data_IF_120598210384
#
_entry.id   IF_120598210384
#
_cell.length_a   1.000
_cell.length_b   1.000
_cell.length_c   1.000
_cell.angle_alpha   90.00
_cell.angle_beta   90.00
_cell.angle_gamma   90.00
#
_symmetry.space_group_name_H-M   'P 1'
#
loop_
_entity.id
_entity.type
_entity.pdbx_description
1 polymer ?
#
# COMPACT_ATOMS: atom_id res chain seq x y z
N UNK A 1 -35.77 33.68 1.86
CA UNK A 1 -34.45 33.64 1.72
C UNK A 1 -34.40 32.63 3.28
N UNK A 2 -33.90 31.53 3.29
CA UNK A 2 -33.58 31.01 4.22
C UNK A 2 -31.83 31.04 4.52
N UNK A 3 -31.55 31.72 5.76
CA UNK A 3 -30.35 32.49 6.37
C UNK A 3 -29.92 30.46 6.37
N UNK A 4 -28.71 30.14 5.28
CA UNK A 4 -28.68 29.18 5.54
C UNK A 4 -27.66 29.13 7.16
N UNK A 5 -27.87 27.73 7.51
CA UNK A 5 -27.34 27.72 8.82
C UNK A 5 -25.89 27.53 8.72
N UNK A 6 -24.89 28.16 9.13
CA UNK A 6 -23.30 27.41 9.52
C UNK A 6 -23.13 26.58 9.51
N UNK A 7 -22.22 25.72 8.57
CA UNK A 7 -22.08 24.53 8.37
C UNK A 7 -21.43 23.64 9.63
N UNK A 8 -20.54 24.35 10.64
CA UNK A 8 -20.22 24.13 11.50
C UNK A 8 -21.18 23.93 12.86
N UNK A 9 -22.13 25.24 12.96
CA UNK A 9 -23.37 24.93 13.75
C UNK A 9 -24.17 23.53 13.38
N UNK A 10 -24.47 23.42 12.39
CA UNK A 10 -24.80 22.53 11.85
C UNK A 10 -24.72 21.20 12.64
N UNK A 11 -23.07 21.25 12.09
CA UNK A 11 -22.42 19.69 12.04
C UNK A 11 -22.05 19.67 14.19
N UNK A 12 -21.71 20.20 14.65
CA UNK A 12 -21.96 20.36 16.20
C UNK A 12 -23.13 20.17 16.63
N UNK A 13 -24.37 20.65 16.31
CA UNK A 13 -25.53 20.23 16.47
C UNK A 13 -26.47 19.28 16.27
N UNK A 14 -26.45 18.77 14.65
CA UNK A 14 -26.92 17.52 14.58
C UNK A 14 -25.86 16.09 13.56
N UNK A 15 -24.92 17.18 12.83
CA UNK A 15 -24.79 16.38 11.68
C UNK A 15 -23.34 15.31 11.95
N UNK A 16 -22.96 15.33 13.17
CA UNK A 16 -22.22 14.39 13.39
C UNK A 16 -23.34 13.21 14.44
N UNK A 17 -24.02 13.45 14.52
CA UNK A 17 -25.54 12.40 14.63
C UNK A 17 -25.72 11.70 14.38
N UNK A 18 -25.94 12.06 12.94
CA UNK A 18 -26.16 12.01 11.94
C UNK A 18 -24.90 10.98 11.00
N UNK A 19 -24.00 10.70 11.49
CA UNK A 19 -23.00 9.90 10.65
C UNK A 19 -22.74 10.91 9.94
N UNK A 20 -22.77 12.00 9.64
CA UNK A 20 -21.74 12.97 8.43
C UNK A 20 -20.14 13.67 8.63
N UNK A 21 -19.51 12.66 7.72
CA UNK A 21 -17.91 12.81 7.89
C UNK A 21 -17.96 14.48 7.91
N UNK A 22 -17.23 15.52 8.73
CA UNK A 22 -16.45 16.49 8.73
C UNK A 22 -15.53 16.80 7.63
N UNK A 23 -14.72 16.13 7.61
CA UNK A 23 -13.58 16.04 6.33
C UNK A 23 -13.32 14.63 5.48
N UNK A 24 -12.43 14.58 4.02
CA UNK A 24 -12.79 13.70 3.46
C UNK A 24 -11.46 12.41 4.85
N UNK A 25 -10.74 13.38 5.26
CA UNK A 25 -10.05 12.20 5.89
C UNK A 25 -10.03 12.17 7.47
N UNK A 26 -11.25 12.29 7.88
CA UNK A 26 -12.30 11.86 8.92
C UNK A 26 -13.81 11.00 8.65
N UNK A 27 -13.30 10.18 9.13
CA UNK A 27 -14.18 8.95 8.90
C UNK A 27 -14.89 8.47 10.00
N UNK A 28 -16.30 9.00 10.31
CA UNK A 28 -17.26 9.28 11.42
C UNK A 28 -17.08 7.96 12.01
N UNK A 29 -17.76 6.89 10.95
CA UNK A 29 -18.05 4.96 11.75
C UNK A 29 -16.89 4.31 11.77
N UNK A 30 -15.51 4.79 10.70
CA UNK A 30 -14.18 4.44 10.85
C UNK A 30 -13.91 4.22 12.83
N UNK A 31 -13.78 5.55 13.23
CA UNK A 31 -13.29 6.48 14.22
C UNK A 31 -14.23 6.19 15.34
N UNK A 32 -15.19 5.87 15.20
CA UNK A 32 -16.56 5.56 16.62
C UNK A 32 -16.27 3.73 16.69
N UNK A 33 -16.41 2.98 15.67
CA UNK A 33 -16.00 1.47 15.24
C UNK A 33 -14.50 1.58 16.55
N UNK A 34 -13.49 2.11 16.15
CA UNK A 34 -12.42 1.57 16.82
C UNK A 34 -12.33 2.48 18.27
N UNK A 35 -13.39 3.41 18.76
CA UNK A 35 -13.32 3.66 19.84
C UNK A 35 -14.18 3.71 20.64
N UNK A 36 -14.71 2.38 21.21
CA UNK A 36 -15.78 2.44 21.84
C UNK A 36 -16.29 3.23 23.10
N UNK A 37 -16.13 3.54 23.97
CA UNK A 37 -16.08 4.99 24.93
C UNK A 37 -16.15 6.52 23.79
N UNK A 38 -15.91 6.49 22.84
CA UNK A 38 -16.48 7.96 22.49
C UNK A 38 -17.58 7.58 21.99
N UNK A 39 -18.41 6.22 21.19
CA UNK A 39 -19.21 6.13 20.53
C UNK A 39 -20.73 5.90 21.99
N UNK A 40 -20.06 4.89 22.92
CA UNK A 40 -21.07 5.29 23.99
C UNK A 40 -21.68 6.78 24.83
N UNK A 41 -20.43 7.50 24.74
CA UNK A 41 -20.31 8.49 25.84
C UNK A 41 -20.96 9.12 24.41
N UNK A 42 -21.30 8.96 23.66
CA UNK A 42 -22.24 10.02 22.55
C UNK A 42 -21.09 11.44 22.21
N UNK A 43 -20.19 11.77 22.64
CA UNK A 43 -19.32 12.93 22.71
C UNK A 43 -19.00 13.13 20.93
N UNK A 44 -18.92 14.06 20.58
CA UNK A 44 -18.65 14.58 19.39
C UNK A 44 -16.91 14.19 18.93
N UNK A 45 -17.52 13.48 17.64
CA UNK A 45 -15.84 12.25 17.88
C UNK A 45 -14.98 13.26 17.26
N UNK A 46 -14.90 14.31 16.22
CA UNK A 46 -13.91 15.38 15.75
C UNK A 46 -13.74 16.29 16.90
N UNK A 47 -14.60 16.86 17.91
CA UNK A 47 -13.88 17.32 18.84
C UNK A 47 -13.78 16.13 19.99
N UNK A 48 -13.44 15.14 20.10
CA UNK A 48 -12.85 14.05 20.67
C UNK A 48 -11.58 13.82 20.34
N UNK A 49 -11.49 14.07 19.16
CA UNK A 49 -9.98 13.47 18.53
C UNK A 49 -9.36 15.12 18.65
N UNK A 50 -9.63 16.31 18.00
CA UNK A 50 -8.42 17.28 17.97
C UNK A 50 -8.01 17.22 19.81
N UNK A 51 -9.26 17.43 20.63
CA UNK A 51 -8.90 17.52 21.99
C UNK A 51 -7.81 16.19 22.41
N UNK A 52 -8.12 15.18 22.51
CA UNK A 52 -7.49 13.83 22.96
C UNK A 52 -6.80 12.46 22.22
N UNK A 53 -8.15 12.73 21.25
CA UNK A 53 -8.00 11.42 20.19
C UNK A 53 -6.49 11.10 19.60
N UNK A 54 -6.08 12.36 19.29
CA UNK A 54 -4.73 12.31 18.05
C UNK A 54 -3.63 12.17 19.04
N UNK A 55 -3.67 12.31 20.64
CA UNK A 55 -2.72 12.67 21.80
C UNK A 55 -2.79 10.88 22.12
N UNK A 56 -3.59 10.27 21.86
CA UNK A 56 -3.51 8.76 22.41
C UNK A 56 -3.28 8.01 20.84
N UNK A 57 -3.16 8.38 19.85
CA UNK A 57 -2.50 8.37 18.61
C UNK A 57 -3.82 7.31 18.01
N UNK A 58 -4.44 7.90 18.10
CA UNK A 58 -6.15 7.22 17.70
C UNK A 58 -6.09 7.71 15.85
N UNK A 59 -6.74 6.88 15.29
CA UNK A 59 -6.94 7.02 13.44
C UNK A 59 -8.23 7.48 13.23
N UNK A 60 -8.10 8.78 12.55
CA UNK A 60 -9.39 9.78 12.30
C UNK A 60 -10.17 9.15 11.10
N UNK A 61 -9.02 7.98 9.91
CA UNK A 61 -8.94 7.67 9.02
C UNK A 61 -8.53 6.37 9.01
N UNK A 62 -8.80 4.85 7.83
CA UNK A 62 -7.80 4.07 7.34
C UNK A 62 -6.81 4.81 6.65
N UNK A 63 -6.76 5.74 5.98
CA UNK A 63 -5.28 5.93 5.25
C UNK A 63 -4.38 7.15 6.08
N UNK A 64 -4.91 7.42 7.34
CA UNK A 64 -4.27 8.72 7.98
C UNK A 64 -3.87 7.96 9.48
N UNK A 65 -2.62 7.42 9.56
CA UNK A 65 -2.29 6.77 10.50
C UNK A 65 -1.20 7.78 11.77
N UNK A 66 -1.67 8.34 12.75
CA UNK A 66 -1.72 9.24 13.84
C UNK A 66 -0.67 8.75 14.08
N UNK A 67 -0.28 7.53 14.63
CA UNK A 67 0.79 7.20 15.35
C UNK A 67 2.11 7.13 14.77
N UNK A 68 1.88 6.79 12.98
CA UNK A 68 2.83 6.79 12.23
C UNK A 68 2.97 8.27 12.03
N UNK A 69 2.25 8.70 11.61
CA UNK A 69 2.73 10.33 11.59
C UNK A 69 3.66 11.24 12.46
N UNK A 70 3.39 11.48 13.97
CA UNK A 70 3.69 11.09 14.88
C UNK A 70 5.35 10.91 15.03
N UNK A 71 5.40 9.57 14.77
CA UNK A 71 6.60 9.19 14.86
C UNK A 71 7.58 9.80 14.15
N UNK A 72 7.71 9.71 12.71
CA UNK A 72 7.92 10.11 10.91
C UNK A 72 8.33 11.72 11.69
N UNK A 73 7.56 12.07 12.27
CA UNK A 73 7.85 14.11 12.00
C UNK A 73 7.67 14.33 13.83
N UNK A 74 8.60 14.14 14.27
CA UNK A 74 8.96 14.23 15.87
C UNK A 74 8.75 15.60 15.94
N UNK A 75 8.92 16.63 15.76
CA UNK A 75 9.07 18.36 15.25
C UNK A 75 7.58 18.65 15.78
N UNK A 76 6.63 17.90 15.45
CA UNK A 76 5.45 17.58 15.71
C UNK A 76 4.67 16.51 16.87
N UNK A 77 5.58 16.05 17.60
CA UNK A 77 5.16 15.61 18.70
C UNK A 77 4.50 16.72 19.89
N UNK A 78 3.52 16.05 20.47
CA UNK A 78 2.99 16.57 21.16
C UNK A 78 3.70 17.06 22.65
N UNK A 79 4.27 16.45 23.12
CA UNK A 79 5.48 17.45 24.14
C UNK A 79 6.70 18.26 23.26
N UNK A 80 6.55 18.50 21.87
CA UNK A 80 7.55 19.47 21.50
C UNK A 80 6.20 20.95 20.76
N UNK A 81 5.23 20.56 20.80
CA UNK A 81 4.41 21.57 20.00
C UNK A 81 2.39 20.61 19.80
N UNK A 82 1.95 21.97 19.95
CA UNK A 82 0.11 21.43 19.88
C UNK A 82 -0.11 21.26 19.23
N UNK A 83 0.54 20.87 17.91
CA UNK A 83 -0.13 21.13 16.47
C UNK A 83 -0.96 19.07 16.40
N UNK A 84 -2.11 19.73 15.99
CA UNK A 84 -3.10 18.40 15.79
C UNK A 84 -2.50 17.81 14.29
N UNK A 85 -2.20 16.77 14.52
CA UNK A 85 -1.08 15.89 13.08
C UNK A 85 -2.41 15.89 11.99
N UNK A 86 -3.87 15.96 11.84
CA UNK A 86 -4.59 15.74 11.11
C UNK A 86 -4.29 17.08 10.36
N UNK A 87 -4.52 17.65 11.38
CA UNK A 87 -4.37 19.55 10.62
C UNK A 87 -3.61 19.95 10.27
N UNK A 88 -1.81 19.46 10.48
CA UNK A 88 -0.58 19.55 9.96
C UNK A 88 -0.27 19.36 8.92
N UNK A 89 -1.56 17.83 8.57
CA UNK A 89 -1.13 17.07 7.17
C UNK A 89 -2.23 17.58 6.20
N UNK A 90 -3.06 18.12 6.21
CA UNK A 90 -4.09 18.49 5.55
C UNK A 90 -3.47 20.48 4.86
N UNK A 91 -2.80 21.04 6.14
CA UNK A 91 -2.51 22.15 5.26
C UNK A 91 -1.44 22.54 4.82
N UNK A 92 -0.27 22.02 5.76
CA UNK A 92 1.42 21.75 5.79
C UNK A 92 2.28 20.95 5.42
N UNK A 93 1.88 19.63 6.36
CA UNK A 93 2.41 18.82 5.82
C UNK A 93 2.46 17.63 4.17
N UNK A 94 1.67 17.96 3.83
CA UNK A 94 1.55 17.56 2.23
C UNK A 94 2.41 18.14 1.12
N UNK A 95 2.33 19.28 1.59
CA UNK A 95 2.98 20.15 1.31
C UNK A 95 4.64 20.08 1.48
N UNK A 96 5.02 19.40 2.51
CA UNK A 96 6.24 19.08 2.79
C UNK A 96 6.72 17.57 2.56
N UNK A 97 5.96 17.21 1.41
CA UNK A 97 6.08 15.49 1.29
C UNK A 97 5.43 14.77 2.05
N UNK A 98 5.31 14.88 3.47
CA UNK A 98 5.18 14.15 4.23
C UNK A 98 4.21 12.64 4.35
N UNK A 99 4.07 11.71 4.60
CA UNK A 99 3.77 10.71 4.64
C UNK A 99 2.16 10.33 5.61
N UNK A 100 1.25 10.24 5.35
CA UNK A 100 0.33 10.18 6.40
C UNK A 100 -0.04 9.07 7.08
N UNK A 101 0.26 7.77 6.16
CA UNK A 101 0.32 6.49 6.01
C UNK A 101 1.44 5.84 5.30
N UNK A 102 1.89 4.37 6.11
CA UNK A 102 2.96 3.71 5.58
C UNK A 102 2.96 3.06 4.20
N UNK A 103 1.55 3.12 3.94
CA UNK A 103 1.00 2.70 2.72
C UNK A 103 0.49 3.97 1.05
N UNK A 104 0.65 4.92 2.02
CA UNK A 104 0.52 6.20 0.81
C UNK A 104 2.14 7.16 0.99
N UNK A 105 2.43 7.02 -0.43
CA UNK A 105 4.14 8.06 -0.39
C UNK A 105 3.46 9.57 -1.21
N UNK A 106 3.45 10.07 -0.21
CA UNK A 106 2.73 11.97 -0.98
C UNK A 106 4.03 12.39 -1.67
N UNK A 107 5.61 11.98 -1.98
CA UNK A 107 6.43 11.75 -2.73
C UNK A 107 6.47 11.47 -3.95
N UNK A 108 6.52 9.71 -3.73
CA UNK A 108 6.22 9.14 -5.08
C UNK A 108 5.07 9.73 -5.91
N UNK A 109 3.73 9.83 -5.00
CA UNK A 109 2.47 10.36 -5.60
C UNK A 109 2.68 11.43 -6.26
N UNK A 110 3.11 12.43 -6.36
CA UNK A 110 3.28 14.11 -6.93
C UNK A 110 4.35 13.49 -7.71
N UNK A 111 5.39 13.01 -7.68
CA UNK A 111 6.05 12.65 -8.85
C UNK A 111 5.62 11.89 -9.97
N UNK A 112 4.69 11.17 -9.69
CA UNK A 112 4.06 9.77 -10.58
C UNK A 112 2.89 10.32 -11.20
N UNK A 113 2.30 11.96 -10.61
CA UNK A 113 1.22 12.53 -10.94
C UNK A 113 1.06 13.50 -11.31
N UNK A 114 1.94 14.54 -12.04
CA UNK A 114 2.31 15.63 -12.41
C UNK A 114 1.52 16.15 -12.23
N UNK A 115 -0.21 15.98 -12.52
CA UNK A 115 -1.22 16.40 -13.30
C UNK A 115 -1.75 16.88 -11.81
N UNK A 116 -1.65 16.12 -10.53
CA UNK A 116 -1.73 16.35 -9.11
C UNK A 116 -1.20 17.60 -8.75
N UNK A 117 0.51 17.20 -8.83
CA UNK A 117 0.99 18.16 -8.23
C UNK A 117 0.78 19.61 -9.12
N UNK A 118 0.66 19.93 -10.22
CA UNK A 118 0.32 20.58 -11.10
C UNK A 118 -1.07 21.48 -10.36
N UNK A 119 -1.97 20.78 -9.89
CA UNK A 119 -3.13 21.52 -9.46
C UNK A 119 -2.91 21.80 -8.12
N UNK A 120 -2.17 21.44 -7.09
CA UNK A 120 -2.21 22.17 -5.70
C UNK A 120 -2.99 21.29 -4.85
N UNK A 121 -3.61 20.29 -5.29
CA UNK A 121 -4.78 19.55 -4.18
C UNK A 121 -3.92 19.01 -3.11
N UNK A 122 -4.14 18.55 -2.25
CA UNK A 122 -3.60 17.54 -1.21
C UNK A 122 -3.88 15.92 -1.87
N UNK A 123 -2.60 15.33 -2.03
CA UNK A 123 -2.70 13.68 -2.71
C UNK A 123 -3.22 13.08 -2.10
N UNK A 124 -3.63 12.77 -0.73
CA UNK A 124 -4.28 11.65 -0.34
C UNK A 124 -5.83 12.05 -0.13
N UNK A 125 -6.33 13.11 -0.40
CA UNK A 125 -7.56 13.77 -0.57
C UNK A 125 -7.70 13.69 -2.57
N UNK A 126 -7.08 13.73 -3.06
CA UNK A 126 -7.09 13.19 -3.92
C UNK A 126 -7.49 11.92 -4.75
N UNK A 127 -6.06 11.16 -3.80
CA UNK A 127 -6.61 9.27 -4.64
C UNK A 127 -7.88 8.96 -3.74
N UNK A 128 -8.56 9.46 -2.80
CA UNK A 128 -9.24 9.11 -2.11
C UNK A 128 -10.66 9.53 -3.36
N UNK A 129 -11.19 10.59 -3.90
CA UNK A 129 -11.86 11.26 -4.43
C UNK A 129 -11.94 10.64 -6.55
N UNK A 130 -10.77 10.37 -6.63
CA UNK A 130 -10.55 10.26 -8.27
C UNK A 130 -9.29 9.43 -8.12
N UNK A 131 -8.20 9.29 -7.69
CA UNK A 131 -6.85 8.39 -8.16
C UNK A 131 -7.30 6.94 -7.91
N UNK A 132 -7.76 6.96 -6.92
CA UNK A 132 -8.15 5.45 -6.86
C UNK A 132 -8.84 4.59 -7.73
N UNK A 133 -10.11 5.67 -8.69
CA UNK A 133 -10.86 5.27 -9.71
C UNK A 133 -10.28 5.12 -10.95
N UNK A 134 -9.08 6.07 -11.02
CA UNK A 134 -8.19 5.81 -12.14
C UNK A 134 -7.11 4.95 -12.55
N UNK A 135 -7.20 3.91 -11.14
CA UNK A 135 -6.37 3.07 -10.32
C UNK A 135 -5.05 3.56 -10.36
N UNK A 136 -4.80 4.70 -9.84
CA UNK A 136 -3.34 4.93 -9.39
C UNK A 136 -2.40 4.83 -8.31
N UNK A 137 -1.37 4.52 -8.59
CA UNK A 137 -0.55 3.95 -6.92
C UNK A 137 -0.45 4.95 -6.36
N UNK A 138 -0.90 4.96 -5.10
CA UNK A 138 -0.68 5.42 -3.72
C UNK A 138 0.76 4.72 -3.43
N UNK A 139 1.55 4.18 -3.86
CA UNK A 139 2.42 3.77 -2.93
C UNK A 139 3.31 2.89 -4.20
N UNK A 140 4.41 2.80 -4.45
CA UNK A 140 5.24 1.78 -5.03
C UNK A 140 4.72 0.25 -4.89
N UNK A 141 4.69 0.07 -3.51
CA UNK A 141 4.66 -1.30 -3.65
C UNK A 141 3.04 -1.64 -3.38
N UNK A 142 2.01 -0.72 -3.86
CA UNK A 142 0.73 -1.13 -3.63
C UNK A 142 0.13 -0.42 -5.42
N UNK A 143 -0.21 -1.89 -5.69
CA UNK A 143 -0.91 -1.60 -7.44
C UNK A 143 -2.22 -1.96 -7.36
N UNK A 144 -2.92 -0.57 -7.34
CA UNK A 144 -4.39 -0.34 -6.94
C UNK A 144 -5.27 -1.11 -8.52
N UNK A 145 -4.89 -1.27 -9.52
CA UNK A 145 -5.64 -2.00 -10.52
C UNK A 145 -5.03 -3.41 -10.54
N UNK A 146 -3.67 -4.10 -10.21
CA UNK A 146 -3.81 -4.98 -10.01
C UNK A 146 -4.27 -5.44 -8.89
N UNK A 147 -4.25 -4.58 -7.43
CA UNK A 147 -5.28 -5.09 -6.25
C UNK A 147 -7.04 -5.26 -6.87
N UNK A 148 -7.62 -4.42 -7.54
CA UNK A 148 -8.83 -4.59 -7.98
C UNK A 148 -8.91 -5.34 -8.69
N UNK A 149 -8.30 -6.25 -10.03
CA UNK A 149 -8.15 -6.64 -10.81
C UNK A 149 -8.30 -8.31 -9.93
N UNK A 150 -7.94 -8.51 -8.83
CA UNK A 150 -7.92 -9.90 -7.94
C UNK A 150 -9.04 -9.77 -6.92
N UNK A 151 -9.73 -8.61 -7.01
CA UNK A 151 -11.06 -8.73 -5.80
C UNK A 151 -11.61 -8.05 -6.46
N UNK A 152 -12.75 -8.50 -7.68
CA UNK A 152 -13.92 -8.00 -8.40
C UNK A 152 -14.62 -7.37 -7.22
N UNK A 153 -15.16 -8.11 -5.94
CA UNK A 153 -16.42 -6.94 -5.28
C UNK A 153 -16.00 -5.84 -4.97
N UNK A 154 -14.45 -5.20 -4.77
CA UNK A 154 -14.24 -4.31 -4.64
C UNK A 154 -14.50 -3.02 -5.80
N UNK A 155 -14.03 -3.32 -6.89
CA UNK A 155 -14.74 -2.96 -8.59
C UNK A 155 -16.15 -2.94 -9.06
N UNK A 156 -17.19 -4.20 -8.10
CA UNK A 156 -18.99 -3.85 -8.32
C UNK A 156 -18.89 -2.70 -7.53
N UNK A 157 -18.70 -2.51 -6.09
CA UNK A 157 -18.99 -1.46 -5.57
C UNK A 157 -18.57 -0.53 -5.29
N UNK A 158 -17.42 -0.06 -6.59
CA UNK A 158 -16.88 1.26 -6.93
C UNK A 158 -15.47 1.42 -4.80
N UNK A 159 -15.60 0.32 -4.35
CA UNK A 159 -14.83 1.04 -2.90
C UNK A 159 -13.32 1.13 -3.14
N UNK A 160 -12.71 1.62 -2.25
CA UNK A 160 -11.13 2.26 -2.20
C UNK A 160 -10.50 1.03 -2.12
N UNK A 161 -9.53 -0.04 -3.30
CA UNK A 161 -8.41 -0.56 -3.21
C UNK A 161 -7.49 -0.31 -2.05
N UNK A 162 -7.18 0.76 -1.65
CA UNK A 162 -5.92 0.87 -0.90
C UNK A 162 -6.95 0.50 0.95
N UNK A 163 -8.13 1.32 0.64
CA UNK A 163 -8.61 1.21 2.06
C UNK A 163 -9.60 -0.46 2.23
N UNK A 164 -9.93 -0.60 1.28
CA UNK A 164 -10.48 -2.35 1.15
C UNK A 164 -8.96 -3.31 1.55
N UNK A 165 -7.93 -3.15 0.93
CA UNK A 165 -6.67 -3.67 1.40
C UNK A 165 -6.13 -3.85 3.07
N UNK A 166 -6.27 -2.10 3.67
CA UNK A 166 -6.17 -1.93 4.84
C UNK A 166 -6.93 -2.52 5.94
N UNK A 167 -7.73 -2.66 5.37
CA UNK A 167 -9.34 -2.95 6.29
C UNK A 167 -9.37 -4.36 6.11
N UNK A 168 -9.63 -4.90 4.88
CA UNK A 168 -9.99 -6.67 5.32
C UNK A 168 -8.90 -7.18 4.20
N UNK A 169 -8.73 -6.53 2.97
CA UNK A 169 -7.70 -7.68 2.14
C UNK A 169 -6.63 -8.37 2.44
N UNK A 170 -5.94 -7.87 3.81
CA UNK A 170 -4.64 -8.34 4.23
C UNK A 170 -4.82 -10.02 4.61
N UNK A 171 -5.97 -9.61 5.27
CA UNK A 171 -6.62 -11.26 6.32
C UNK A 171 -6.76 -11.97 5.07
N UNK A 172 -7.24 -11.77 4.00
CA UNK A 172 -7.92 -12.89 2.80
C UNK A 172 -6.69 -13.44 2.08
N UNK A 173 -5.56 -12.62 2.56
CA UNK A 173 -4.56 -13.41 1.57
C UNK A 173 -4.10 -12.50 0.41
N UNK A 174 -5.08 -10.96 0.07
CA UNK A 174 -4.96 -10.29 -1.19
C UNK A 174 -3.63 -10.17 -0.80
N UNK A 175 -3.02 -9.99 -2.72
CA UNK A 175 -1.81 -9.92 -3.08
C UNK A 175 -2.04 -8.22 -3.30
N UNK A 176 -0.96 -7.10 -2.69
CA UNK A 176 -1.16 -5.35 -2.88
C UNK A 176 -0.21 -5.34 -4.20
N UNK A 177 0.38 -6.12 -4.86
CA UNK A 177 1.49 -6.11 -5.79
C UNK A 177 1.80 -7.24 -6.41
N UNK A 178 2.41 -7.75 -7.70
CA UNK A 178 2.43 -9.08 -7.95
C UNK A 178 4.09 -9.28 -7.42
N UNK A 179 4.74 -8.38 -6.99
CA UNK A 179 6.03 -8.97 -6.55
C UNK A 179 6.10 -8.73 -4.79
N UNK A 180 4.91 -8.92 -4.30
CA UNK A 180 4.42 -9.06 -2.68
C UNK A 180 3.27 -10.24 -2.65
N UNK A 181 3.69 -11.53 -2.05
CA UNK A 181 2.99 -12.94 -1.85
C UNK A 181 2.40 -12.44 -0.56
N UNK A 182 1.39 -11.80 -0.14
CA UNK A 182 0.68 -12.09 0.86
C UNK A 182 1.03 -13.23 2.03
N UNK A 183 0.60 -14.39 1.27
CA UNK A 183 1.05 -15.94 2.00
C UNK A 183 2.81 -15.90 2.10
N UNK A 184 3.04 -15.89 1.39
CA UNK A 184 4.44 -16.71 1.41
C UNK A 184 4.95 -15.50 2.27
N UNK A 185 5.11 -14.32 2.57
CA UNK A 185 5.24 -13.37 3.23
C UNK A 185 5.01 -13.88 5.27
N UNK A 186 3.76 -14.36 5.28
CA UNK A 186 3.00 -14.69 6.24
C UNK A 186 3.75 -16.10 7.12
N UNK A 187 3.96 -17.04 6.16
CA UNK A 187 4.58 -18.76 6.33
C UNK A 187 5.20 -18.87 7.69
N UNK A 188 6.43 -17.93 8.26
CA UNK A 188 6.99 -17.70 8.90
C UNK A 188 6.66 -16.93 10.32
N UNK A 189 5.22 -16.70 10.35
CA UNK A 189 4.81 -16.52 11.60
C UNK A 189 4.04 -17.29 12.39
N UNK A 190 4.05 -18.45 13.02
CA UNK A 190 3.33 -19.23 13.71
C UNK A 190 2.23 -18.65 14.74
N UNK A 191 2.51 -17.14 15.22
CA UNK A 191 1.36 -16.40 15.96
C UNK A 191 -0.07 -16.23 15.44
N UNK A 192 -1.07 -16.56 16.59
CA UNK A 192 -2.15 -16.02 16.39
C UNK A 192 -2.82 -14.87 15.49
N UNK A 193 -3.56 -14.98 14.29
CA UNK A 193 -4.46 -14.42 13.10
C UNK A 193 -4.37 -13.16 13.89
N UNK A 194 -4.89 -12.82 15.19
CA UNK A 194 -5.70 -11.69 16.04
C UNK A 194 -4.68 -9.95 15.98
N UNK A 195 -3.37 -10.42 16.03
CA UNK A 195 -2.17 -9.27 16.54
C UNK A 195 -1.61 -8.99 15.18
N UNK A 196 -1.21 -9.95 14.13
CA UNK A 196 -0.61 -9.49 12.89
C UNK A 196 -0.94 -7.84 11.94
N UNK A 197 -0.20 -7.39 12.44
CA UNK A 197 0.04 -5.91 11.73
C UNK A 197 0.35 -6.14 10.25
N UNK A 198 -0.41 -5.17 9.55
CA UNK A 198 -0.93 -5.64 8.12
C UNK A 198 0.36 -5.88 7.53
N UNK A 199 0.87 -6.80 6.25
CA UNK A 199 1.73 -7.64 6.29
C UNK A 199 2.95 -6.56 5.10
N UNK A 200 1.74 -5.50 4.13
CA UNK A 200 3.16 -4.67 3.54
C UNK A 200 3.34 -3.39 4.32
N UNK A 201 2.43 -3.27 5.41
CA UNK A 201 2.81 -2.08 6.19
C UNK A 201 4.34 -2.68 7.38
N UNK A 202 4.71 -4.15 7.81
CA UNK A 202 5.38 -4.77 8.48
C UNK A 202 6.25 -4.69 7.09
N UNK A 203 6.49 -5.17 6.17
CA UNK A 203 7.49 -5.52 4.91
C UNK A 203 8.08 -4.13 4.85
N UNK A 204 7.50 -2.63 5.05
CA UNK A 204 7.44 -1.30 4.44
C UNK A 204 8.42 -0.97 5.45
N UNK A 205 8.49 -0.92 7.03
CA UNK A 205 8.92 -0.44 8.70
C UNK A 205 9.86 -1.28 9.40
N UNK A 206 9.70 -2.50 9.00
CA UNK A 206 10.46 -3.11 9.75
C UNK A 206 11.01 -4.56 8.69
N UNK A 207 10.17 -5.21 8.13
CA UNK A 207 10.71 -6.76 7.11
C UNK A 207 11.73 -6.70 6.44
N UNK A 208 11.58 -5.23 5.60
CA UNK A 208 12.65 -5.11 4.45
C UNK A 208 14.22 -5.41 5.69
N UNK A 209 14.19 -4.66 7.07
CA UNK A 209 15.85 -4.64 7.54
C UNK A 209 15.92 -5.89 8.38
N UNK A 210 14.81 -7.03 8.36
CA UNK A 210 15.29 -8.03 9.15
C UNK A 210 15.25 -8.87 7.74
N UNK A 211 16.38 -8.82 6.43
CA UNK A 211 15.70 -9.54 5.52
C UNK A 211 14.74 -10.64 5.27
N UNK A 212 13.22 -10.08 5.30
CA UNK A 212 12.44 -10.67 5.34
C UNK A 212 12.21 -10.73 3.71
N UNK A 213 12.05 -12.34 2.98
CA UNK A 213 11.28 -11.81 1.48
C UNK A 213 10.19 -11.57 1.00
N UNK A 214 9.64 -10.54 0.26
CA UNK A 214 8.41 -10.64 0.15
C UNK A 214 7.85 -11.48 -1.04
N UNK A 215 8.44 -12.06 -1.53
CA UNK A 215 8.35 -13.17 -2.74
C UNK A 215 9.02 -14.52 -2.56
N UNK A 216 8.72 -15.13 -3.23
CA UNK A 216 9.74 -16.47 -3.47
C UNK A 216 10.80 -16.34 -4.29
N UNK A 217 10.85 -15.60 -5.65
CA UNK A 217 11.27 -15.39 -6.51
C UNK A 217 11.94 -13.59 -6.17
N UNK A 218 11.86 -12.95 -5.14
CA UNK A 218 12.40 -12.18 -4.79
C UNK A 218 13.66 -12.14 -3.28
N UNK A 219 14.88 -11.89 -3.22
CA UNK A 219 15.70 -12.48 -2.40
C UNK A 219 16.41 -11.42 -1.92
N UNK A 220 15.95 -10.31 -1.05
CA UNK A 220 16.26 -9.18 -1.16
C UNK A 220 17.83 -8.82 -0.42
N UNK A 221 18.23 -9.80 0.70
CA UNK A 221 19.68 -9.58 1.04
C UNK A 221 20.57 -9.57 -0.46
N UNK A 222 20.42 -10.79 -1.36
CA UNK A 222 20.99 -11.09 -2.81
C UNK A 222 20.97 -10.04 -3.75
N UNK A 223 20.00 -9.42 -3.42
CA UNK A 223 19.51 -8.15 -4.19
C UNK A 223 20.59 -6.69 -3.88
N UNK A 224 20.21 -6.64 -2.54
CA UNK A 224 21.48 -5.32 -2.02
C UNK A 224 22.41 -5.58 -2.38
N UNK A 225 23.40 -6.47 -2.04
CA UNK A 225 24.37 -7.12 -2.23
C UNK A 225 25.15 -6.70 -3.86
N UNK A 226 24.35 -7.20 -4.79
CA UNK A 226 24.65 -6.36 -6.16
C UNK A 226 24.60 -4.94 -6.65
N UNK A 227 23.79 -4.19 -6.03
CA UNK A 227 23.33 -2.93 -5.77
C UNK A 227 24.06 -1.68 -5.28
N UNK A 228 24.81 -2.61 -4.22
CA UNK A 228 25.22 -1.92 -2.81
C UNK A 228 24.32 -0.56 -2.24
N UNK A 229 22.99 -1.19 -2.09
CA UNK A 229 22.33 -0.53 -1.12
C UNK A 229 22.39 -1.26 0.68
N UNK A 230 22.09 -0.27 1.21
CA UNK A 230 22.17 -0.15 2.73
C UNK A 230 20.62 -0.33 2.92
N UNK A 231 20.76 1.40 3.43
CA UNK A 231 19.36 1.74 4.37
C UNK A 231 18.02 1.93 3.07
N UNK A 232 17.93 1.27 2.43
CA UNK A 232 16.81 1.45 0.95
C UNK A 232 16.04 0.26 1.03
N UNK A 233 14.86 -0.10 1.28
CA UNK A 233 13.89 -0.85 0.98
C UNK A 233 14.01 -1.68 -0.29
N UNK A 234 15.25 -3.06 -0.63
CA UNK A 234 15.26 -3.60 -1.62
C UNK A 234 14.25 -3.31 -3.06
N UNK A 235 13.25 -4.26 -2.27
CA UNK A 235 12.08 -4.10 -3.34
C UNK A 235 11.74 -2.48 -3.85
N UNK A 236 11.27 -2.34 -2.97
CA UNK A 236 10.91 -0.53 -3.39
C UNK A 236 12.18 0.01 -4.68
N UNK A 237 13.53 0.01 -4.04
CA UNK A 237 14.43 0.03 -4.91
C UNK A 237 14.34 -0.38 -6.06
N UNK A 238 13.74 -1.95 -6.35
CA UNK A 238 14.01 -2.63 -7.53
C UNK A 238 12.55 -1.86 -8.22
N UNK A 239 11.19 -1.66 -7.66
CA UNK A 239 10.55 -1.09 -8.88
C UNK A 239 10.40 0.18 -8.77
N UNK A 240 11.14 1.16 -8.37
CA UNK A 240 11.40 2.61 -8.81
C UNK A 240 12.52 3.11 -9.39
N UNK A 241 13.54 2.15 -9.51
CA UNK A 241 15.07 2.64 -10.52
C UNK A 241 14.74 1.72 -12.06
N UNK A 242 15.57 2.68 -12.49
CA UNK A 242 16.08 2.11 -13.81
C UNK A 242 16.19 1.11 -14.23
N UNK A 243 15.71 0.12 -15.16
CA UNK A 243 15.80 -0.93 -15.20
C UNK A 243 17.12 -1.20 -15.73
N UNK A 244 18.11 -0.64 -16.03
CA UNK A 244 19.61 -0.84 -16.79
C UNK A 244 20.18 -0.80 -15.20
N UNK A 245 19.95 -0.10 -14.14
CA UNK A 245 21.04 -0.34 -12.82
C UNK A 245 19.79 -1.14 -11.81
N UNK A 246 19.20 -1.97 -11.85
CA UNK A 246 18.73 -2.92 -11.18
C UNK A 246 19.50 -4.50 -11.27
N UNK A 247 19.67 -5.08 -9.68
CA UNK A 247 20.42 -5.89 -10.13
C UNK A 247 18.83 -6.92 -10.19
N UNK A 248 19.95 -8.65 -10.86
CA UNK A 248 19.16 -9.68 -10.22
C UNK A 248 18.25 -10.13 -8.92
N UNK A 249 16.96 -10.24 -9.11
CA UNK A 249 15.77 -10.22 -8.00
C UNK A 249 16.28 -12.03 -6.89
N UNK A 250 16.86 -12.60 -7.92
CA UNK A 250 16.66 -14.22 -7.58
C UNK A 250 18.37 -14.96 -8.17
N UNK A 251 18.80 -15.78 -7.72
CA UNK A 251 19.85 -16.45 -8.44
C UNK A 251 19.15 -17.21 -9.85
N UNK A 252 18.36 -17.24 -9.49
CA UNK A 252 17.66 -18.34 -11.15
C UNK A 252 16.93 -17.02 -11.35
N UNK A 253 16.79 -16.22 -11.63
CA UNK A 253 16.31 -14.75 -12.34
C UNK A 253 17.02 -14.13 -12.93
N UNK A 254 18.01 -14.25 -14.48
CA UNK A 254 18.71 -13.08 -14.85
C UNK A 254 17.83 -12.25 -15.60
N UNK A 255 17.98 -11.14 -15.15
CA UNK A 255 17.32 -9.81 -16.02
C UNK A 255 17.71 -9.79 -17.31
N UNK A 256 19.14 -10.07 -17.41
CA UNK A 256 20.08 -9.51 -19.15
C UNK A 256 19.27 -10.83 -19.85
N UNK A 257 19.47 -12.38 -19.25
CA UNK A 257 18.92 -13.07 -20.03
C UNK A 257 17.56 -13.14 -20.52
N UNK A 258 16.33 -12.76 -19.39
CA UNK A 258 15.15 -12.68 -19.58
C UNK A 258 14.92 -11.27 -20.63
N UNK A 259 15.75 -10.61 -20.40
CA UNK A 259 15.30 -9.10 -21.61
C UNK A 259 15.68 -9.71 -22.68
N UNK A 260 16.95 -10.27 -23.03
CA UNK A 260 17.09 -10.41 -24.71
C UNK A 260 16.15 -11.86 -25.28
N UNK A 261 15.54 -12.37 -24.65
CA UNK A 261 14.22 -13.17 -25.35
C UNK A 261 12.87 -12.08 -25.64
N UNK A 262 12.80 -11.31 -24.92
CA UNK A 262 11.36 -10.36 -25.49
C UNK A 262 12.00 -9.39 -26.02
N UNK A 263 11.10 -10.09 -27.48
CA UNK A 263 11.47 -8.72 -28.59
C UNK A 263 10.75 -8.25 -28.66
N UNK A 264 10.91 -7.18 -27.88
CA UNK A 264 10.54 -6.00 -27.42
C UNK A 264 10.43 -4.70 -28.36
N UNK A 265 9.34 -4.18 -29.01
CA UNK A 265 9.12 -2.79 -29.61
C UNK A 265 9.17 -2.09 -29.24
N UNK A 266 8.82 -1.53 -27.43
CA UNK A 266 8.79 -0.28 -26.53
C UNK A 266 10.21 -0.78 -25.12
N UNK A 267 10.22 -0.26 -24.82
CA UNK A 267 10.77 -0.57 -23.08
C UNK A 267 9.30 -1.23 -22.19
N UNK A 268 10.09 -1.60 -21.43
CA UNK A 268 9.38 -2.30 -20.95
C UNK A 268 8.75 -0.86 -19.79
N UNK A 269 7.50 -0.82 -19.22
CA UNK A 269 7.03 0.08 -18.10
C UNK A 269 6.76 -0.55 -16.88
N UNK A 270 7.57 -1.78 -16.81
CA UNK A 270 7.77 -2.17 -15.29
C UNK A 270 9.21 -3.07 -15.05
N UNK A 271 9.33 -4.11 -14.12
CA UNK A 271 10.22 -4.53 -14.27
C UNK A 271 10.45 -5.47 -14.47
N UNK A 272 11.47 -6.63 -14.67
CA UNK A 272 11.85 -8.00 -15.42
C UNK A 272 10.77 -8.67 -15.14
N UNK A 273 11.11 -8.54 -13.46
CA UNK A 273 10.40 -9.88 -12.88
C UNK A 273 8.81 -10.10 -12.73
N UNK A 274 8.47 -8.06 -12.23
CA UNK A 274 7.31 -7.66 -12.06
C UNK A 274 6.51 -8.04 -13.86
N UNK A 275 6.95 -7.87 -15.10
CA UNK A 275 6.52 -7.81 -16.29
C UNK A 275 6.46 -10.31 -16.18
N UNK A 276 7.17 -10.91 -16.12
CA UNK A 276 7.42 -12.27 -15.83
C UNK A 276 6.06 -12.45 -14.98
N UNK A 277 6.25 -12.17 -13.85
CA UNK A 277 4.34 -12.19 -12.83
C UNK A 277 3.28 -12.00 -13.58
N UNK A 278 3.10 -10.85 -14.60
CA UNK A 278 2.16 -10.61 -15.14
C UNK A 278 1.70 -10.63 -16.42
N UNK A 279 2.70 -11.41 -16.75
CA UNK A 279 2.64 -11.58 -18.48
C UNK A 279 2.35 -13.44 -18.38
N UNK A 280 1.26 -14.19 -19.19
CA UNK A 280 1.67 -15.47 -19.10
C UNK A 280 3.26 -15.27 -19.92
N UNK A 281 3.93 -15.47 -19.97
CA UNK A 281 5.61 -15.28 -20.33
C UNK A 281 6.71 -16.91 -20.40
N UNK A 282 6.13 -17.22 -19.40
CA UNK A 282 6.17 -18.67 -18.57
C UNK A 282 5.98 -19.84 -19.63
N UNK A 283 5.43 -18.92 -20.98
CA UNK A 283 5.41 -20.32 -21.92
C UNK A 283 6.06 -20.07 -23.14
N UNK A 284 7.54 -19.01 -23.07
CA UNK A 284 8.04 -18.61 -24.09
C UNK A 284 9.71 -18.12 -23.96
N UNK A 285 9.66 -17.46 -22.44
CA UNK A 285 10.58 -16.78 -21.82
C UNK A 285 11.20 -17.80 -20.24
N UNK A 286 12.53 -18.03 -20.61
CA UNK A 286 13.42 -18.41 -19.54
C UNK A 286 13.89 -17.84 -18.81
N UNK A 287 14.20 -17.97 -17.49
CA UNK A 287 14.15 -16.95 -16.33
C UNK A 287 15.56 -16.76 -15.97
N UNK A 288 16.16 -18.38 -16.42
CA UNK A 288 18.15 -18.50 -15.91
C UNK A 288 18.72 -19.47 -17.55
N UNK A 289 19.46 -19.36 -17.62
CA UNK A 289 20.12 -20.24 -18.76
C UNK A 289 19.90 -21.86 -18.06
N UNK A 290 19.98 -21.89 -16.67
CA UNK A 290 20.10 -23.20 -16.00
C UNK A 290 18.95 -23.77 -15.59
N UNK A 291 17.85 -22.88 -16.21
CA UNK A 291 16.38 -23.53 -15.90
C UNK A 291 15.26 -23.35 -17.02
N UNK A 292 14.94 -24.52 -17.51
CA UNK A 292 14.20 -24.86 -18.38
C UNK A 292 13.13 -25.50 -18.03
N UNK A 293 11.55 -24.27 -17.80
CA UNK A 293 10.92 -24.38 -17.36
C UNK A 293 10.36 -25.54 -17.74
N UNK A 294 10.42 -26.32 -19.37
CA UNK A 294 9.37 -27.18 -19.85
C UNK A 294 10.07 -28.57 -19.66
N UNK A 295 11.30 -28.82 -19.53
CA UNK A 295 12.34 -29.82 -19.11
C UNK A 295 11.84 -30.30 -17.45
N UNK A 296 11.75 -29.27 -17.04
CA UNK A 296 11.27 -29.63 -15.08
C UNK A 296 9.78 -29.71 -15.39
N UNK A 297 8.75 -29.01 -16.00
CA UNK A 297 7.70 -30.06 -15.76
C UNK A 297 7.16 -31.24 -16.22
N UNK A 298 8.37 -31.57 -17.21
CA UNK A 298 8.13 -33.09 -18.08
C UNK A 298 8.93 -34.00 -17.72
N UNK A 299 9.90 -33.90 -16.69
CA UNK A 299 10.17 -34.16 -15.71
C UNK A 299 10.02 -34.93 -14.63
N UNK A 300 8.69 -33.70 -13.53
CA UNK A 300 8.05 -33.64 -12.48
C UNK A 300 6.75 -33.78 -12.89
N UNK A 301 6.12 -35.21 -13.31
CA UNK A 301 4.74 -35.24 -14.07
C UNK A 301 3.85 -34.75 -13.04
N UNK A 302 4.38 -35.20 -11.58
CA UNK A 302 3.63 -35.19 -10.49
C UNK A 302 2.98 -33.45 -10.41
N UNK A 303 3.74 -32.39 -10.64
CA UNK A 303 3.15 -31.05 -10.96
C UNK A 303 2.43 -30.44 -11.88
N UNK A 304 2.60 -31.09 -13.05
CA UNK A 304 2.02 -30.90 -13.90
C UNK A 304 0.14 -31.52 -13.85
N UNK A 305 0.07 -32.48 -12.62
CA UNK A 305 -1.03 -32.83 -12.33
C UNK A 305 -1.78 -32.01 -11.25
N UNK A 306 -1.52 -31.04 -10.59
CA UNK A 306 -2.54 -30.57 -9.96
C UNK A 306 -2.92 -29.26 -10.77
N UNK A 307 -2.42 -28.73 -12.01
CA UNK A 307 -3.17 -28.21 -12.81
C UNK A 307 -4.30 -28.47 -13.51
N UNK A 308 -4.74 -30.24 -13.29
CA UNK A 308 -5.60 -30.39 -13.51
C UNK A 308 -7.21 -30.68 -13.12
N UNK A 309 -6.96 -30.72 -12.17
CA UNK A 309 -8.13 -31.12 -11.03
C UNK A 309 -8.34 -29.78 -10.17
N UNK A 310 -9.24 -29.17 -10.46
CA UNK A 310 -9.87 -27.61 -10.11
C UNK A 310 -11.03 -28.56 -8.85
N UNK A 311 -11.38 -29.63 -8.77
CA UNK A 311 -11.89 -30.25 -7.91
C UNK A 311 -12.14 -31.68 -7.71
N UNK A 312 -11.54 -31.42 -6.34
CA UNK A 312 -11.21 -32.60 -5.48
C UNK A 312 -10.97 -31.90 -4.36
#
# INVERSE_FOLDING_TARGET
>A
MERGINPLIDFVLRGFREGRNPHPLFDMSYYLEGNEEVRKGGANPLVEYVTIGWKKGRRPHPLFDTAYYLCMYPDKDPGKGDADPLADYVTVGWKKERNPHPLFDTNYYLRTYPDVEESGMNPLIHYLYDGFRDGRKPHPLFDASYYASNHPEIMERGMNPLVHFVLLGFRERGNPHPLFDTSFYLRGKEEEESDLANPLVHYITVGWKEDRNPHPLFLGRFYKEQVMIEDRNPLEHYVTEDIGKIGNPHPLFDNAYYLAQLHLTEKLTCTPLEHFLRSNSHDCCKTHPLFDPAFYLETNTDISLEKRNPLL
#
